data_IF_852900346015
#
_entry.id   IF_852900346015
#
_cell.length_a   1.000
_cell.length_b   1.000
_cell.length_c   1.000
_cell.angle_alpha   90.00
_cell.angle_beta   90.00
_cell.angle_gamma   90.00
#
_symmetry.space_group_name_H-M   'P 1'
#
loop_
_entity.id
_entity.type
_entity.pdbx_description
1 polymer ?
#
# COMPACT_ATOMS: atom_id res chain seq x y z
N UNK A 1 -9.27 -8.01 13.64
CA UNK A 1 -8.49 -6.93 13.22
C UNK A 1 -8.26 -6.72 11.74
N UNK A 2 -9.55 -5.93 11.25
CA UNK A 2 -9.18 -5.87 9.40
C UNK A 2 -8.03 -5.42 9.23
N UNK A 3 -6.81 -5.60 9.25
CA UNK A 3 -5.56 -5.08 8.89
C UNK A 3 -4.89 -5.04 7.48
N UNK A 4 -5.75 -6.01 6.84
CA UNK A 4 -5.40 -6.16 5.18
C UNK A 4 -6.60 -5.22 4.68
N UNK A 5 -7.65 -5.22 4.93
CA UNK A 5 -9.08 -3.93 4.79
C UNK A 5 -8.29 -2.83 4.29
N UNK A 6 -7.83 -2.11 5.62
CA UNK A 6 -7.80 -0.88 5.95
C UNK A 6 -6.38 -0.39 4.69
N UNK A 7 -5.52 -1.30 4.37
CA UNK A 7 -4.49 -1.02 3.75
C UNK A 7 -4.66 -1.43 2.43
N UNK A 8 -5.73 -2.16 2.12
CA UNK A 8 -6.53 -1.84 0.34
C UNK A 8 -7.40 -0.62 0.65
N UNK A 9 -7.98 -0.39 1.57
CA UNK A 9 -8.95 0.88 1.17
C UNK A 9 -8.08 1.75 1.06
N UNK A 10 -6.63 2.07 1.63
CA UNK A 10 -5.99 3.11 1.69
C UNK A 10 -5.07 3.02 0.63
N UNK A 11 -4.97 1.70 -0.11
CA UNK A 11 -4.34 1.61 -1.52
C UNK A 11 -4.87 2.45 -2.70
N UNK A 12 -6.69 1.89 -2.62
CA UNK A 12 -7.84 2.40 -3.01
C UNK A 12 -7.65 3.68 -3.11
N UNK A 13 -7.30 4.61 -2.13
CA UNK A 13 -6.97 6.32 -2.40
C UNK A 13 -5.62 6.42 -2.62
N UNK A 14 -5.17 5.84 -2.80
CA UNK A 14 -3.70 6.21 -3.63
C UNK A 14 -2.64 6.26 -2.16
N UNK A 15 -3.05 6.00 -1.20
CA UNK A 15 -2.28 6.40 -0.15
C UNK A 15 -1.24 5.69 0.51
N UNK A 16 -0.06 5.36 0.40
CA UNK A 16 1.13 4.37 1.08
C UNK A 16 0.66 4.70 2.81
N UNK A 17 1.16 3.51 3.15
CA UNK A 17 1.16 2.85 4.49
C UNK A 17 2.48 2.68 5.65
N UNK A 18 2.47 2.91 6.93
CA UNK A 18 3.12 2.61 7.24
C UNK A 18 2.41 0.97 8.26
N UNK A 19 2.76 -0.26 8.14
CA UNK A 19 2.05 -0.90 8.85
C UNK A 19 2.75 -1.78 9.68
N UNK A 20 2.06 -2.39 11.04
CA UNK A 20 2.68 -3.36 11.75
C UNK A 20 3.03 -4.70 11.27
N UNK A 21 4.43 -5.67 11.13
CA UNK A 21 4.64 -6.90 10.70
C UNK A 21 3.41 -7.82 11.55
N UNK A 22 2.90 -8.80 10.64
CA UNK A 22 2.26 -10.05 10.52
C UNK A 22 2.73 -10.77 9.79
N UNK A 23 2.25 -12.02 9.57
CA UNK A 23 2.56 -13.20 9.08
C UNK A 23 2.00 -12.85 7.36
N UNK A 24 0.92 -12.33 6.93
CA UNK A 24 0.66 -12.12 5.35
C UNK A 24 0.86 -10.36 5.06
N UNK A 25 1.88 -9.56 6.12
CA UNK A 25 1.62 -8.17 5.37
C UNK A 25 2.11 -7.82 4.47
N UNK A 26 3.77 -8.88 4.28
CA UNK A 26 4.15 -8.61 2.82
C UNK A 26 3.56 -9.12 1.79
N UNK A 27 2.22 -9.84 1.60
CA UNK A 27 1.53 -10.15 0.18
C UNK A 27 1.33 -9.13 -0.32
N UNK A 28 0.84 -7.82 0.77
CA UNK A 28 0.31 -6.55 0.19
C UNK A 28 0.89 -5.37 0.69
N UNK A 29 1.93 -5.49 1.93
CA UNK A 29 2.71 -4.01 1.20
C UNK A 29 3.91 -4.45 1.02
N UNK A 30 4.59 -4.14 -0.11
CA UNK A 30 6.19 -4.16 -0.23
C UNK A 30 6.82 -2.79 0.13
N UNK A 31 7.46 -3.43 1.34
CA UNK A 31 8.50 -2.92 2.03
C UNK A 31 9.05 -1.33 1.09
N UNK A 32 9.63 -0.63 1.70
CA UNK A 32 10.19 1.02 0.71
C UNK A 32 9.66 0.83 -0.93
N UNK A 33 8.41 0.11 -1.00
CA UNK A 33 7.79 0.61 -2.64
C UNK A 33 6.49 1.14 -2.55
N UNK A 34 5.13 -0.09 -1.78
CA UNK A 34 3.87 0.96 -1.52
C UNK A 34 3.84 0.95 -0.01
N UNK A 35 4.58 0.78 0.53
CA UNK A 35 4.60 1.48 2.07
C UNK A 35 5.94 0.78 3.42
N UNK A 36 5.64 1.36 4.54
CA UNK A 36 7.03 0.85 5.46
C UNK A 36 6.32 0.01 5.96
N UNK A 37 7.34 -1.08 6.78
CA UNK A 37 6.75 -1.98 7.63
C UNK A 37 7.69 -1.76 8.83
N UNK A 38 7.08 -2.27 9.90
CA UNK A 38 7.70 -1.72 11.05
C UNK A 38 7.21 -3.12 12.41
N UNK A 39 8.40 -3.26 12.99
CA UNK A 39 8.24 -4.42 13.58
C UNK A 39 7.60 -3.78 15.85
N UNK A 40 7.76 -2.74 15.96
CA UNK A 40 7.54 -1.82 17.02
C UNK A 40 7.42 -0.36 16.80
N UNK A 41 7.21 0.36 18.08
CA UNK A 41 7.04 1.72 18.41
C UNK A 41 8.37 2.48 17.48
N UNK A 42 9.34 1.99 18.33
CA UNK A 42 11.00 2.57 17.82
C UNK A 42 10.87 2.79 16.09
N UNK A 43 10.83 1.65 15.39
CA UNK A 43 11.11 1.81 14.06
C UNK A 43 9.52 2.79 13.48
N UNK A 44 8.14 2.62 14.06
CA UNK A 44 7.49 3.43 13.46
C UNK A 44 7.56 4.89 13.57
N UNK A 45 8.68 5.47 14.50
CA UNK A 45 9.13 6.60 15.31
C UNK A 45 10.06 6.97 14.26
N UNK A 46 11.02 5.98 13.98
CA UNK A 46 11.89 6.46 12.82
C UNK A 46 11.41 6.68 11.58
N UNK A 47 10.50 5.84 10.96
CA UNK A 47 9.93 5.98 9.91
C UNK A 47 8.85 7.16 9.61
N UNK A 48 8.14 7.45 10.65
CA UNK A 48 7.64 8.80 10.89
C UNK A 48 8.42 10.21 10.68
N UNK A 49 9.31 10.03 11.06
CA UNK A 49 10.98 11.30 11.34
C UNK A 49 11.28 11.28 9.95
N UNK A 50 11.77 10.56 9.22
CA UNK A 50 12.13 10.20 8.09
C UNK A 50 11.83 10.57 7.07
N UNK A 51 9.43 10.18 7.12
CA UNK A 51 9.25 10.62 6.07
C UNK A 51 8.81 12.38 6.21
N UNK A 52 8.85 12.78 7.46
CA UNK A 52 8.18 13.64 7.48
C UNK A 52 9.39 14.82 7.90
N UNK A 53 10.63 14.75 7.80
CA UNK A 53 11.72 15.54 8.17
C UNK A 53 11.78 16.15 6.64
N UNK A 54 12.13 17.82 6.83
CA UNK A 54 11.76 18.51 5.89
C UNK A 54 10.35 18.46 5.04
N UNK A 55 9.51 18.45 5.15
CA UNK A 55 8.19 18.38 4.84
C UNK A 55 7.77 20.00 4.86
N UNK A 56 7.21 20.25 3.75
CA UNK A 56 6.74 19.75 1.82
C UNK A 56 8.59 19.59 1.06
N UNK A 57 9.36 20.44 1.52
CA UNK A 57 10.52 20.52 0.68
C UNK A 57 11.27 19.12 -0.01
N UNK A 58 10.78 18.05 1.47
CA UNK A 58 11.71 16.91 1.10
C UNK A 58 10.53 15.96 0.79
N UNK A 59 9.77 15.27 -0.12
CA UNK A 59 8.84 14.30 -0.52
C UNK A 59 8.78 13.48 -1.11
N UNK A 60 10.10 13.24 -1.80
CA UNK A 60 10.59 12.12 -2.41
C UNK A 60 10.06 10.57 -2.32
N UNK A 61 10.46 10.47 -1.29
CA UNK A 61 9.96 8.91 -0.25
C UNK A 61 8.71 8.57 -0.41
N UNK A 62 8.04 9.91 -0.13
CA UNK A 62 6.47 9.04 0.18
C UNK A 62 5.82 9.17 -1.48
N UNK A 63 6.57 10.52 -2.23
CA UNK A 63 6.23 10.39 -3.96
C UNK A 63 6.20 8.89 -4.48
N UNK A 64 7.65 8.65 -4.81
CA UNK A 64 8.39 7.55 -4.89
C UNK A 64 7.17 5.94 -4.40
N UNK A 65 6.42 6.32 -3.03
CA UNK A 65 5.82 4.72 -2.85
C UNK A 65 3.88 5.48 -3.55
N UNK A 66 3.99 6.50 -3.45
CA UNK A 66 2.63 6.76 -4.43
C UNK A 66 2.35 6.30 -5.99
N UNK A 67 3.66 6.60 -6.61
CA UNK A 67 3.56 5.90 -7.68
C UNK A 67 3.30 4.40 -7.95
N UNK A 68 4.30 3.88 -7.06
CA UNK A 68 3.90 2.66 -6.43
C UNK A 68 2.20 2.08 -6.62
N UNK A 69 1.65 3.22 -5.19
CA UNK A 69 0.43 2.38 -5.43
C UNK A 69 -0.26 2.81 -6.39
N UNK A 70 -0.39 4.09 -6.96
CA UNK A 70 -0.99 4.06 -8.41
C UNK A 70 -1.14 2.75 -9.61
N UNK A 71 0.38 2.31 -9.14
CA UNK A 71 0.04 0.66 -10.13
C UNK A 71 -1.06 -0.48 -9.51
N UNK A 72 -1.14 -0.28 -8.08
CA UNK A 72 -2.22 -0.91 -7.42
C UNK A 72 -3.57 -0.56 -8.31
N UNK A 73 -2.87 0.35 -8.20
CA UNK A 73 -4.80 0.95 -8.69
C UNK A 73 -5.20 0.76 -9.89
N UNK A 74 -4.35 0.30 -10.70
CA UNK A 74 -4.83 0.08 -12.45
C UNK A 74 -5.73 -0.76 -12.76
N UNK A 75 -5.29 -2.00 -11.65
CA UNK A 75 -6.53 -3.27 -11.28
C UNK A 75 -7.62 -2.81 -10.78
N UNK A 76 -8.74 -3.23 -10.71
CA UNK A 76 -9.91 -2.92 -10.43
C UNK A 76 -11.15 -4.19 -10.38
N UNK A 77 -11.55 -4.23 -9.51
CA UNK A 77 -12.43 -5.62 -9.56
C UNK A 77 -13.37 -5.73 -10.58
N UNK A 78 -14.06 -4.91 -11.56
CA UNK A 78 -14.58 -5.38 -12.43
C UNK A 78 -13.60 -5.16 -14.34
N UNK A 79 -12.52 -4.95 -13.78
CA UNK A 79 -11.24 -5.18 -14.98
C UNK A 79 -11.25 -6.75 -14.79
N UNK A 80 -10.84 -7.13 -13.31
CA UNK A 80 -10.20 -7.97 -13.29
C UNK A 80 -11.21 -9.56 -13.67
N UNK A 81 -11.97 -9.26 -12.54
CA UNK A 81 -13.62 -9.75 -13.24
C UNK A 81 -14.14 -10.24 -14.57
N UNK A 82 -14.34 -8.72 -15.67
CA UNK A 82 -14.67 -9.43 -16.60
C UNK A 82 -13.54 -10.22 -17.80
N UNK A 83 -11.84 -10.34 -16.93
CA UNK A 83 -10.96 -10.32 -17.97
C UNK A 83 -10.83 -11.88 -17.28
N UNK A 84 -10.96 -12.29 -16.09
CA UNK A 84 -10.94 -13.85 -15.46
C UNK A 84 -11.65 -14.77 -15.43
N UNK A 85 -13.37 -13.80 -14.80
CA UNK A 85 -14.07 -14.86 -14.27
C UNK A 85 -15.27 -14.84 -15.76
N UNK A 86 -15.38 -13.69 -16.15
CA UNK A 86 -16.67 -13.27 -17.13
C UNK A 86 -16.67 -14.38 -18.06
N UNK A 87 -15.43 -15.38 -18.54
CA UNK A 87 -15.41 -15.90 -19.72
C UNK A 87 -15.65 -17.51 -19.74
N UNK A 88 -15.36 -17.94 -17.95
CA UNK A 88 -15.68 -19.24 -17.72
C UNK A 88 -17.30 -19.10 -17.32
N UNK A 89 -17.83 -17.80 -17.11
CA UNK A 89 -19.02 -18.25 -16.53
C UNK A 89 -20.15 -17.78 -18.22
N UNK A 90 -20.63 -19.10 -18.63
CA UNK A 90 -21.47 -19.22 -19.59
C UNK A 90 -22.39 -18.61 -19.46
N UNK A 91 -22.80 -16.76 -19.66
CA UNK A 91 -23.90 -16.33 -19.68
C UNK A 91 -23.63 -15.55 -21.01
#
# INVERSE_FOLDING_TARGET
MDLPMKVVDMFGCGLPVCAIKFDCINKLVQHNKTGLIFNNEEELARQLIELFTDYPANTSKIESMRKHVDEFQKERWDTNWNRVVLPLVNI
#
